data_IF_861164641343
#
_entry.id   IF_861164641343
#
_cell.length_a   1.000
_cell.length_b   1.000
_cell.length_c   1.000
_cell.angle_alpha   90.00
_cell.angle_beta   90.00
_cell.angle_gamma   90.00
#
_symmetry.space_group_name_H-M   'P 1'
#
loop_
_entity.id
_entity.type
_entity.pdbx_description
1 polymer ?
#
# COMPACT_ATOMS: atom_id res chain seq x y z
N UNK A 1 -6.85 -10.05 19.72
CA UNK A 1 -7.75 -9.06 19.40
C UNK A 1 -9.25 -8.58 20.76
N UNK A 2 -8.98 -7.35 21.16
CA UNK A 2 -9.73 -7.33 22.31
C UNK A 2 -11.05 -6.68 21.36
N UNK A 3 -12.33 -7.09 22.30
CA UNK A 3 -13.73 -7.06 21.67
C UNK A 3 -14.30 -5.66 20.77
N UNK A 4 -13.20 -4.35 20.98
CA UNK A 4 -12.93 -2.71 20.29
C UNK A 4 -12.10 -2.45 19.61
N UNK A 5 -11.04 -3.00 19.65
CA UNK A 5 -9.42 -2.92 18.76
C UNK A 5 -9.61 -3.37 17.27
N UNK A 6 -9.76 -2.71 16.36
CA UNK A 6 -9.77 -3.78 14.91
C UNK A 6 -8.00 -3.22 14.40
N UNK A 7 -7.35 -4.35 13.69
CA UNK A 7 -6.12 -4.01 13.05
C UNK A 7 -6.29 -4.74 11.99
N UNK A 8 -5.58 -3.75 11.16
CA UNK A 8 -5.44 -4.10 9.22
C UNK A 8 -4.51 -4.05 8.83
N UNK A 9 -3.38 -4.89 8.16
CA UNK A 9 -2.60 -4.41 7.02
C UNK A 9 -2.80 -4.17 6.16
N UNK A 10 -1.91 -2.84 6.00
CA UNK A 10 -1.68 -2.74 4.56
C UNK A 10 -0.20 -3.12 3.47
N UNK A 11 -0.85 -3.41 2.77
CA UNK A 11 0.28 -4.09 1.86
C UNK A 11 0.57 -3.52 0.40
N UNK A 12 0.52 -2.35 -0.01
CA UNK A 12 0.96 -1.46 -0.64
C UNK A 12 1.89 -2.10 -1.80
N UNK A 13 2.07 -2.27 -3.59
CA UNK A 13 2.22 -2.30 -4.40
C UNK A 13 3.87 -0.82 -4.90
N UNK A 14 3.81 -0.92 -5.89
CA UNK A 14 4.51 0.53 -6.17
C UNK A 14 3.44 2.00 -5.90
N UNK A 15 3.75 2.79 -5.38
CA UNK A 15 3.07 3.64 -4.95
C UNK A 15 3.95 4.90 -5.08
N UNK A 16 3.53 6.11 -5.64
CA UNK A 16 4.05 7.42 -5.96
C UNK A 16 4.17 8.04 -4.56
N UNK A 17 5.70 8.21 -3.94
CA UNK A 17 6.35 8.58 -3.04
C UNK A 17 7.98 8.80 -3.24
N UNK A 18 7.71 9.72 -2.05
CA UNK A 18 9.38 10.04 -2.27
C UNK A 18 10.70 8.89 -1.83
N UNK A 19 9.91 8.09 -1.22
CA UNK A 19 10.77 6.32 -1.11
C UNK A 19 11.58 5.95 -2.63
N UNK A 20 10.98 6.37 -3.26
CA UNK A 20 12.06 6.00 -4.94
C UNK A 20 13.23 6.52 -4.75
N UNK A 21 13.51 8.01 -3.44
CA UNK A 21 14.87 8.67 -4.15
C UNK A 21 15.43 8.14 -2.53
N UNK A 22 15.53 7.42 -1.35
CA UNK A 22 16.06 6.73 -0.12
C UNK A 22 16.49 5.88 -0.81
N UNK A 23 16.36 5.27 -1.74
CA UNK A 23 17.36 4.16 -2.05
C UNK A 23 18.86 4.42 -2.82
N UNK A 24 20.08 4.69 -2.02
CA UNK A 24 21.10 4.43 -2.72
C UNK A 24 21.93 3.16 -2.75
N UNK A 25 22.29 2.61 -3.96
CA UNK A 25 23.14 1.67 -4.30
C UNK A 25 22.89 1.50 -5.93
N UNK A 26 23.81 0.66 -6.15
CA UNK A 26 23.45 -0.24 -7.66
C UNK A 26 22.07 -0.44 -7.84
N UNK A 27 21.12 -0.30 -6.87
CA UNK A 27 19.93 -0.63 -6.96
C UNK A 27 18.78 0.56 -6.89
N UNK A 28 19.28 1.62 -7.05
CA UNK A 28 18.48 3.08 -7.41
C UNK A 28 17.87 2.72 -8.66
N UNK A 29 18.67 2.26 -9.57
CA UNK A 29 18.07 2.35 -11.17
C UNK A 29 16.34 1.55 -11.24
N UNK A 30 17.00 0.44 -10.61
CA UNK A 30 16.19 -1.05 -10.65
C UNK A 30 14.33 -0.64 -9.84
N UNK A 31 15.07 0.25 -8.59
CA UNK A 31 13.64 0.93 -7.88
C UNK A 31 13.33 2.10 -8.13
N UNK A 32 14.01 3.02 -9.46
CA UNK A 32 13.17 4.17 -10.38
C UNK A 32 12.27 3.47 -10.86
N UNK A 33 12.97 2.47 -11.69
CA UNK A 33 12.27 1.41 -12.70
C UNK A 33 10.67 0.79 -12.04
N UNK A 34 11.19 0.49 -11.18
CA UNK A 34 9.42 -0.43 -10.71
C UNK A 34 8.79 1.04 -10.06
N UNK A 35 8.94 1.92 -10.06
CA UNK A 35 8.50 3.18 -9.97
C UNK A 35 7.44 3.64 -10.59
N UNK A 36 8.15 3.38 -12.15
CA UNK A 36 7.04 3.85 -12.93
C UNK A 36 6.14 3.20 -13.52
N UNK A 37 5.43 2.16 -13.06
CA UNK A 37 4.27 1.75 -12.55
C UNK A 37 3.63 2.42 -11.49
N UNK A 38 4.00 3.04 -10.55
CA UNK A 38 3.01 3.46 -9.42
C UNK A 38 2.12 3.67 -9.50
N UNK A 39 1.01 3.64 -8.02
CA UNK A 39 -0.16 4.31 -8.34
C UNK A 39 -0.65 5.92 -7.41
N UNK A 40 -0.89 6.58 -7.38
CA UNK A 40 -0.79 7.86 -7.00
C UNK A 40 -0.82 7.02 -5.27
N UNK A 41 -0.66 8.00 -4.50
CA UNK A 41 -0.84 7.50 -2.93
C UNK A 41 -2.65 7.48 -2.54
N UNK A 42 -3.09 8.26 -3.50
CA UNK A 42 -4.48 8.66 -3.25
C UNK A 42 -5.32 6.74 -2.96
N UNK A 43 -4.90 6.15 -3.68
CA UNK A 43 -5.21 4.72 -3.63
C UNK A 43 -5.04 4.13 -2.56
N UNK A 44 -3.77 4.05 -1.85
CA UNK A 44 -3.54 3.36 -0.52
C UNK A 44 -4.61 4.33 0.30
N UNK A 45 -4.86 5.46 0.60
CA UNK A 45 -5.97 6.02 1.21
C UNK A 45 -7.35 5.86 1.17
N UNK A 46 -7.25 5.41 -0.04
CA UNK A 46 -8.95 4.56 -0.42
C UNK A 46 -9.11 3.19 0.32
N UNK A 47 -7.72 2.57 0.16
CA UNK A 47 -8.02 1.19 1.00
C UNK A 47 -7.67 1.31 1.76
N UNK A 48 -7.02 2.33 2.69
CA UNK A 48 -7.12 2.74 4.34
C UNK A 48 -9.01 3.45 4.45
N UNK A 49 -9.28 4.03 3.94
CA UNK A 49 -10.96 4.24 4.04
C UNK A 49 -11.95 3.12 3.89
N UNK A 50 -11.45 2.72 3.10
CA UNK A 50 -12.67 1.57 3.30
C UNK A 50 -12.04 0.04 4.46
N UNK A 51 -11.14 0.13 4.82
CA UNK A 51 -10.89 -0.38 6.14
C UNK A 51 -11.40 0.32 7.58
N UNK A 52 -11.31 1.14 7.53
CA UNK A 52 -11.75 2.53 8.63
C UNK A 52 -13.35 2.47 8.58
N UNK A 53 -14.10 2.65 7.35
CA UNK A 53 -15.45 2.51 7.15
C UNK A 53 -16.43 1.19 7.04
N UNK A 54 -15.59 0.02 7.68
CA UNK A 54 -16.38 -1.17 7.60
C UNK A 54 -17.24 -0.94 8.89
N UNK A 55 -17.98 -1.50 9.53
CA UNK A 55 -19.07 -1.93 10.46
C UNK A 55 -18.00 -2.20 12.08
N UNK A 56 -18.19 -1.84 13.03
CA UNK A 56 -17.91 -2.30 13.99
C UNK A 56 -17.45 -3.92 14.39
N UNK A 57 -18.33 -4.42 13.75
CA UNK A 57 -18.00 -6.43 13.73
C UNK A 57 -17.77 -6.72 13.21
N UNK A 58 -17.00 -5.66 11.48
CA UNK A 58 -16.30 -6.57 10.86
C UNK A 58 -14.81 -5.81 11.14
N UNK A 59 -14.04 -7.05 10.87
CA UNK A 59 -12.63 -6.65 11.03
C UNK A 59 -11.97 -7.12 9.70
N UNK A 60 -11.26 -6.54 9.31
CA UNK A 60 -10.21 -6.54 8.17
C UNK A 60 -8.75 -6.58 8.27
N UNK A 61 -8.39 -8.14 8.31
CA UNK A 61 -6.68 -8.74 8.61
C UNK A 61 -5.86 -8.13 7.60
N UNK A 62 -6.23 -7.66 6.13
CA UNK A 62 -5.24 -7.09 5.43
C UNK A 62 -5.86 -6.73 3.91
N UNK A 63 -5.03 -6.00 3.24
CA UNK A 63 -5.42 -5.07 2.30
C UNK A 63 -4.19 -5.46 1.55
N UNK A 64 -4.55 -5.99 0.42
CA UNK A 64 -2.95 -6.09 -0.69
C UNK A 64 -3.93 -5.12 -1.88
N UNK A 65 -3.04 -3.80 -1.88
CA UNK A 65 -3.20 -3.41 -3.19
C UNK A 65 -2.21 -2.93 -3.97
N UNK A 66 -2.55 -2.95 -5.41
CA UNK A 66 -1.09 -2.98 -5.88
C UNK A 66 -1.55 -2.23 -7.72
N UNK A 67 -0.66 -1.53 -8.12
CA UNK A 67 -0.88 -1.69 -9.85
C UNK A 67 -1.09 -2.94 -10.65
N UNK A 68 -2.31 -2.57 -11.49
CA UNK A 68 -2.62 -3.73 -12.39
C UNK A 68 -1.54 -4.38 -13.36
N UNK A 69 -0.49 -3.07 -13.49
CA UNK A 69 0.46 -3.81 -14.67
C UNK A 69 1.96 -4.04 -13.49
N UNK A 70 1.68 -4.61 -12.60
CA UNK A 70 2.43 -4.63 -11.36
C UNK A 70 2.65 -6.35 -11.75
N UNK A 71 3.40 -6.99 -12.57
CA UNK A 71 3.85 -8.35 -12.77
C UNK A 71 4.75 -8.81 -11.34
N UNK A 72 5.19 -9.99 -11.35
CA UNK A 72 5.84 -11.08 -10.40
C UNK A 72 6.52 -11.81 -11.53
#
# INVERSE_FOLDING_TARGET
MGEKVRVTSIEPGAVESDLKFTTSSAAAETVLDFYKQAVPAASVARAIAFAVEQPDDVDVDAIVIRPTAQQF
#
